data_IF_140615488308
#
_entry.id   IF_140615488308
#
_cell.length_a   1.000
_cell.length_b   1.000
_cell.length_c   1.000
_cell.angle_alpha   90.00
_cell.angle_beta   90.00
_cell.angle_gamma   90.00
#
_symmetry.space_group_name_H-M   'P 1'
#
loop_
_entity.id
_entity.type
_entity.pdbx_description
1 polymer ?
#
# COMPACT_ATOMS: atom_id res chain seq x y z
N UNK A 1 17.90 -33.83 -87.30
CA UNK A 1 16.39 -34.52 -86.49
C UNK A 1 15.93 -34.58 -84.99
N UNK A 2 15.74 -33.88 -84.13
CA UNK A 2 15.04 -33.79 -83.09
C UNK A 2 14.49 -34.80 -82.24
N UNK A 3 13.87 -35.54 -81.35
CA UNK A 3 13.69 -34.03 -80.51
C UNK A 3 14.18 -34.34 -78.75
N UNK A 4 14.02 -33.69 -78.18
CA UNK A 4 13.42 -32.87 -76.81
C UNK A 4 13.34 -33.30 -75.28
N UNK A 5 13.95 -32.72 -74.44
CA UNK A 5 13.11 -32.18 -72.74
C UNK A 5 13.29 -33.49 -71.97
N UNK A 6 14.65 -33.09 -70.78
CA UNK A 6 13.58 -33.11 -69.60
C UNK A 6 14.59 -32.59 -68.55
N UNK A 7 14.58 -31.72 -68.04
CA UNK A 7 13.76 -31.48 -66.76
C UNK A 7 14.27 -31.59 -65.53
N UNK A 8 14.70 -30.46 -64.48
CA UNK A 8 15.13 -30.30 -63.40
C UNK A 8 15.14 -31.04 -62.48
N UNK A 9 16.55 -31.32 -61.26
CA UNK A 9 16.24 -31.42 -59.86
C UNK A 9 17.37 -30.54 -58.95
N UNK A 10 17.40 -29.46 -59.07
CA UNK A 10 18.05 -28.37 -58.03
C UNK A 10 17.57 -28.53 -57.01
N UNK A 11 18.07 -29.67 -55.84
CA UNK A 11 17.26 -29.77 -54.43
C UNK A 11 18.09 -29.03 -54.25
N UNK A 12 17.01 -27.92 -53.78
CA UNK A 12 17.32 -26.83 -52.17
C UNK A 12 17.18 -27.47 -51.08
N UNK A 13 18.28 -27.52 -50.42
CA UNK A 13 18.16 -28.00 -48.64
C UNK A 13 17.62 -26.48 -48.23
N UNK A 14 16.31 -26.78 -47.90
CA UNK A 14 16.05 -25.43 -47.61
C UNK A 14 16.50 -25.33 -45.94
N UNK A 15 16.50 -23.93 -45.37
CA UNK A 15 16.57 -24.26 -43.63
C UNK A 15 15.91 -24.73 -43.06
N UNK A 16 15.83 -25.25 -41.80
CA UNK A 16 14.87 -26.12 -41.12
C UNK A 16 14.66 -24.77 -40.06
N UNK A 17 13.46 -24.57 -40.54
CA UNK A 17 12.98 -23.42 -39.52
C UNK A 17 12.70 -24.02 -38.27
N UNK A 18 13.70 -23.42 -37.33
CA UNK A 18 13.62 -23.53 -35.82
C UNK A 18 12.27 -23.86 -35.03
N UNK A 19 11.58 -25.06 -35.30
CA UNK A 19 10.83 -25.40 -34.56
C UNK A 19 10.68 -24.73 -32.81
N UNK A 20 9.79 -23.84 -32.96
CA UNK A 20 9.66 -23.19 -31.31
C UNK A 20 8.90 -24.03 -30.36
N UNK A 21 9.95 -24.55 -29.66
CA UNK A 21 9.41 -25.91 -28.71
C UNK A 21 9.60 -24.53 -27.42
N UNK A 22 8.61 -23.89 -27.27
CA UNK A 22 8.16 -23.01 -26.69
C UNK A 22 7.05 -23.77 -25.34
N UNK A 23 7.30 -25.07 -24.51
CA UNK A 23 6.41 -26.08 -24.43
C UNK A 23 5.80 -25.24 -23.35
N UNK A 24 4.20 -25.26 -23.12
CA UNK A 24 3.20 -24.78 -21.80
C UNK A 24 4.00 -25.50 -20.61
N UNK A 25 4.43 -26.82 -20.76
CA UNK A 25 5.02 -26.93 -19.25
C UNK A 25 6.11 -26.27 -18.78
N UNK A 26 6.71 -25.55 -19.54
CA UNK A 26 7.99 -24.40 -19.16
C UNK A 26 7.45 -23.51 -18.51
N UNK A 27 6.38 -22.92 -19.22
CA UNK A 27 5.84 -21.85 -18.90
C UNK A 27 4.89 -21.81 -18.05
N UNK A 28 4.42 -22.35 -17.59
CA UNK A 28 4.00 -23.11 -16.51
C UNK A 28 4.78 -23.14 -15.33
N UNK A 29 5.96 -23.70 -15.25
CA UNK A 29 7.16 -24.03 -14.05
C UNK A 29 7.44 -22.84 -13.88
N UNK A 30 7.66 -21.83 -15.08
CA UNK A 30 8.40 -20.25 -15.03
C UNK A 30 7.40 -19.65 -14.49
N UNK A 31 6.08 -19.93 -14.44
CA UNK A 31 4.90 -19.06 -13.63
C UNK A 31 5.14 -19.72 -11.92
N UNK A 32 4.93 -20.93 -12.13
CA UNK A 32 4.98 -22.01 -10.80
C UNK A 32 6.43 -21.13 -9.46
N UNK A 33 7.29 -20.88 -10.24
CA UNK A 33 8.91 -20.35 -9.96
C UNK A 33 8.31 -19.61 -9.59
N UNK A 34 7.99 -17.96 -10.16
CA UNK A 34 7.87 -16.61 -10.22
C UNK A 34 7.16 -16.50 -8.86
N UNK A 35 6.07 -17.23 -8.50
CA UNK A 35 5.17 -17.26 -8.24
C UNK A 35 5.22 -17.69 -6.43
N UNK A 36 6.16 -19.11 -6.59
CA UNK A 36 7.05 -19.37 -5.34
C UNK A 36 7.85 -18.00 -4.89
N UNK A 37 8.40 -17.76 -5.58
CA UNK A 37 9.61 -16.55 -5.31
C UNK A 37 8.99 -15.24 -4.37
N UNK A 38 7.60 -14.76 -4.92
CA UNK A 38 6.86 -13.59 -4.74
C UNK A 38 6.19 -13.95 -3.43
N UNK A 39 5.81 -15.36 -2.63
CA UNK A 39 5.05 -15.88 -1.97
C UNK A 39 6.33 -15.88 -0.35
N UNK A 40 7.55 -16.44 -0.94
CA UNK A 40 8.63 -16.67 0.11
C UNK A 40 8.97 -14.84 0.54
N UNK A 41 8.86 -13.68 -1.14
CA UNK A 41 9.10 -12.64 -0.37
C UNK A 41 8.25 -11.78 0.30
N UNK A 42 6.65 -12.00 0.42
CA UNK A 42 5.70 -11.75 0.90
C UNK A 42 5.87 -12.41 2.37
N UNK A 43 6.12 -13.53 2.59
CA UNK A 43 6.36 -14.15 4.24
C UNK A 43 7.60 -13.74 4.72
N UNK A 44 8.45 -13.60 4.09
CA UNK A 44 9.78 -12.57 4.81
C UNK A 44 9.49 -11.30 5.29
N UNK A 45 8.56 -10.39 3.80
CA UNK A 45 7.85 -9.31 4.73
C UNK A 45 7.25 -9.13 5.99
N UNK A 46 6.18 -10.28 6.31
CA UNK A 46 5.51 -10.62 7.19
C UNK A 46 6.74 -10.55 8.37
N UNK A 47 8.14 -10.77 8.51
CA UNK A 47 8.89 -11.14 9.62
C UNK A 47 9.62 -9.65 9.70
N UNK A 48 9.45 -8.68 9.11
CA UNK A 48 10.32 -7.61 8.75
C UNK A 48 9.61 -6.31 9.71
N UNK A 49 10.32 -5.83 10.77
CA UNK A 49 10.15 -5.04 11.72
C UNK A 49 9.38 -3.49 11.60
N UNK A 50 9.99 -3.30 10.20
CA UNK A 50 9.21 -1.83 9.70
C UNK A 50 9.00 -2.49 8.21
N UNK A 51 8.81 -1.24 7.37
CA UNK A 51 8.23 -1.24 6.18
C UNK A 51 10.29 -0.54 5.53
N UNK A 52 10.82 -1.53 5.89
CA UNK A 52 12.36 -1.17 5.63
C UNK A 52 12.95 -2.35 4.63
N UNK A 53 11.98 -2.47 3.27
CA UNK A 53 12.27 -3.60 2.29
C UNK A 53 14.45 -4.12 2.46
N UNK A 54 14.93 -3.20 2.96
CA UNK A 54 16.48 -3.23 2.56
C UNK A 54 16.92 -4.73 2.44
N UNK A 55 16.19 -5.49 3.61
CA UNK A 55 16.31 -6.75 4.07
C UNK A 55 16.00 -7.68 2.82
N UNK A 56 14.59 -7.21 2.37
CA UNK A 56 13.99 -8.53 1.20
C UNK A 56 15.08 -8.43 -0.21
N UNK A 57 16.29 -8.48 -0.03
CA UNK A 57 17.07 -8.97 -1.27
C UNK A 57 16.69 -10.18 -2.08
N UNK A 58 17.58 -10.33 -3.20
CA UNK A 58 17.40 -11.64 -4.10
C UNK A 58 17.85 -12.68 -3.49
N UNK A 59 19.23 -12.70 -2.75
CA UNK A 59 19.73 -13.47 -2.06
C UNK A 59 18.89 -14.33 -0.99
N UNK A 60 18.01 -13.60 0.03
CA UNK A 60 17.02 -13.77 1.23
C UNK A 60 15.78 -14.58 0.45
N UNK A 61 15.21 -14.04 -0.56
CA UNK A 61 13.82 -14.88 -1.25
C UNK A 61 14.85 -15.83 -2.29
N UNK A 62 15.70 -15.76 -2.76
CA UNK A 62 16.63 -17.22 -3.52
C UNK A 62 16.40 -18.38 -2.23
N UNK A 63 17.05 -18.02 -1.32
CA UNK A 63 17.04 -18.95 0.12
C UNK A 63 15.46 -19.64 0.62
N UNK A 64 15.15 -18.74 0.65
CA UNK A 64 13.83 -18.91 1.63
C UNK A 64 12.95 -19.51 0.49
N UNK A 65 13.08 -19.63 -1.11
CA UNK A 65 11.92 -20.28 -2.29
C UNK A 65 13.29 -21.59 -2.23
N UNK A 66 14.73 -21.91 -1.85
CA UNK A 66 15.06 -22.86 -2.32
C UNK A 66 15.32 -22.78 -4.03
N UNK A 67 15.77 -21.89 -4.48
CA UNK A 67 16.18 -22.02 -5.91
C UNK A 67 17.48 -21.04 -5.80
N UNK A 68 18.05 -20.75 -6.67
CA UNK A 68 19.38 -19.93 -7.26
C UNK A 68 19.48 -18.70 -7.34
N UNK A 69 20.14 -17.69 -6.45
CA UNK A 69 19.99 -16.20 -7.18
C UNK A 69 20.22 -16.10 -8.52
N UNK A 70 20.24 -16.84 -9.28
CA UNK A 70 20.66 -16.69 -11.26
C UNK A 70 18.72 -17.00 -11.33
N UNK A 71 18.51 -17.74 -10.82
CA UNK A 71 17.01 -18.28 -11.20
C UNK A 71 15.86 -17.18 -10.68
N UNK A 72 16.09 -16.41 -9.33
CA UNK A 72 15.81 -14.77 -9.31
C UNK A 72 15.90 -13.53 -10.33
N UNK A 73 16.93 -13.93 -10.69
CA UNK A 73 17.75 -12.62 -12.04
C UNK A 73 16.57 -13.08 -13.04
N UNK A 74 16.57 -13.92 -13.64
CA UNK A 74 15.71 -14.68 -14.62
C UNK A 74 14.22 -14.36 -14.46
N UNK A 75 13.85 -14.11 -12.87
CA UNK A 75 12.11 -13.58 -13.15
C UNK A 75 12.16 -12.15 -12.80
N UNK A 76 12.85 -11.33 -12.07
CA UNK A 76 12.97 -9.98 -11.52
C UNK A 76 14.54 -9.47 -11.69
N UNK A 77 13.94 -8.53 -12.95
CA UNK A 77 15.16 -7.65 -13.16
C UNK A 77 16.35 -6.58 -12.33
N UNK A 78 15.63 -6.77 -11.28
CA UNK A 78 16.26 -5.78 -10.16
C UNK A 78 15.31 -5.99 -8.75
N UNK A 79 15.39 -5.55 -7.96
CA UNK A 79 15.07 -5.58 -6.69
C UNK A 79 13.88 -5.01 -6.54
N UNK A 80 13.92 -3.75 -7.32
CA UNK A 80 12.49 -2.62 -7.02
C UNK A 80 11.76 -3.42 -7.79
N UNK A 81 11.36 -4.26 -8.81
CA UNK A 81 10.30 -5.58 -9.54
C UNK A 81 9.98 -6.77 -8.35
N UNK A 82 11.03 -7.04 -7.91
CA UNK A 82 10.92 -8.18 -6.84
C UNK A 82 9.82 -7.20 -5.79
N UNK A 83 10.47 -6.24 -4.98
CA UNK A 83 9.37 -5.54 -4.09
C UNK A 83 8.34 -4.98 -4.60
N UNK A 84 7.88 -4.92 -5.31
CA UNK A 84 6.85 -4.24 -6.12
C UNK A 84 5.95 -5.32 -6.25
N UNK A 85 6.27 -6.45 -6.66
CA UNK A 85 5.59 -8.00 -7.03
C UNK A 85 5.29 -8.10 -5.92
N UNK A 86 6.10 -8.25 -4.56
CA UNK A 86 5.84 -8.65 -3.15
C UNK A 86 4.59 -8.12 -2.55
N UNK A 87 4.47 -6.65 -2.84
CA UNK A 87 3.77 -5.77 -2.43
C UNK A 87 2.68 -6.02 -3.27
N UNK A 88 2.07 -6.30 -4.38
CA UNK A 88 1.04 -6.35 -4.80
C UNK A 88 0.51 -7.78 -3.70
N UNK A 89 1.37 -8.85 -3.94
CA UNK A 89 0.84 -10.39 -3.29
C UNK A 89 -0.09 -9.57 -1.63
N UNK A 90 0.81 -8.78 -1.02
CA UNK A 90 0.47 -8.28 0.52
C UNK A 90 -1.05 -7.62 0.13
N UNK A 91 -0.93 -6.43 -0.91
CA UNK A 91 -1.97 -6.21 -1.12
C UNK A 91 -3.27 -7.14 -1.43
N UNK A 92 -2.75 -7.83 -2.59
CA UNK A 92 -3.89 -9.03 -2.74
C UNK A 92 -4.79 -10.03 -1.56
N UNK A 93 -3.88 -10.37 -0.72
CA UNK A 93 -3.75 -11.03 0.61
C UNK A 93 -4.53 -10.66 1.50
N UNK A 94 -4.52 -9.31 1.38
CA UNK A 94 -5.45 -7.84 2.32
C UNK A 94 -6.86 -7.66 1.75
N UNK A 95 -7.06 -8.11 0.06
CA UNK A 95 -8.29 -7.50 -0.41
C UNK A 95 -8.47 -6.29 -0.40
N UNK A 96 -6.69 -5.68 -0.96
CA UNK A 96 -6.73 -4.09 -1.17
C UNK A 96 -6.75 -4.24 -2.69
N UNK A 97 -7.70 -3.31 -3.36
CA UNK A 97 -6.92 -3.52 -5.15
C UNK A 97 -7.17 -1.95 -5.13
N UNK A 98 -5.94 -0.86 -5.83
CA UNK A 98 -6.30 0.53 -5.66
C UNK A 98 -6.94 0.94 -7.07
N UNK A 99 -6.75 -0.24 -7.70
CA UNK A 99 -7.93 0.40 -8.95
C UNK A 99 -9.81 0.43 -9.09
N UNK A 100 -9.87 1.20 -9.03
CA UNK A 100 -11.35 1.57 -9.25
C UNK A 100 -12.43 1.70 -8.34
N UNK A 101 -11.47 2.24 -6.84
CA UNK A 101 -12.07 2.24 -5.57
C UNK A 101 -13.57 3.27 -6.27
N UNK A 102 -14.40 3.03 -5.57
CA UNK A 102 -15.10 4.50 -5.02
C UNK A 102 -15.17 5.08 -3.93
N UNK A 103 -15.67 6.16 -3.67
CA UNK A 103 -15.32 7.03 -2.93
C UNK A 103 -15.69 6.60 -1.01
N UNK A 104 -16.74 5.93 -1.50
CA UNK A 104 -17.56 5.82 0.16
C UNK A 104 -16.77 4.39 0.35
N UNK A 105 -15.99 3.34 -0.48
CA UNK A 105 -15.10 2.40 -0.39
C UNK A 105 -13.64 2.41 -0.01
N UNK A 106 -13.68 4.02 0.12
CA UNK A 106 -11.42 4.48 0.72
C UNK A 106 -11.88 4.13 2.22
N UNK A 107 -12.73 4.13 3.05
CA UNK A 107 -12.13 4.48 3.97
C UNK A 107 -12.33 2.75 4.54
N UNK A 108 -13.15 1.55 4.14
CA UNK A 108 -12.64 0.32 4.02
C UNK A 108 -11.65 -0.45 3.44
N UNK A 109 -11.25 0.23 2.38
CA UNK A 109 -10.06 0.11 1.72
C UNK A 109 -8.84 0.18 2.55
N UNK A 110 -8.74 1.70 3.56
CA UNK A 110 -7.93 2.45 4.41
C UNK A 110 -7.60 1.12 5.38
N UNK A 111 -8.57 0.61 6.06
CA UNK A 111 -8.96 0.08 7.09
C UNK A 111 -8.36 -1.29 7.15
N UNK A 112 -8.54 -1.82 5.70
CA UNK A 112 -8.01 -3.31 5.48
C UNK A 112 -6.09 -2.92 5.12
N UNK A 113 -5.75 -1.94 4.52
CA UNK A 113 -4.60 -1.72 4.10
C UNK A 113 -3.98 -1.61 5.51
N UNK A 114 -4.24 -0.58 6.39
CA UNK A 114 -3.63 -0.52 7.74
C UNK A 114 -3.70 -1.57 8.82
N UNK A 115 -4.68 -2.45 8.39
CA UNK A 115 -4.61 -3.83 9.44
C UNK A 115 -3.20 -4.76 8.78
N UNK A 116 -3.12 -4.92 7.50
CA UNK A 116 -1.87 -5.49 7.11
C UNK A 116 -0.68 -4.73 7.30
N UNK A 117 -0.83 -3.42 7.83
CA UNK A 117 0.67 -2.62 8.01
C UNK A 117 1.02 -2.91 9.27
N UNK A 118 -0.60 -2.86 10.10
CA UNK A 118 -0.59 -3.36 11.22
C UNK A 118 0.12 -5.37 12.10
N UNK A 119 -0.12 -5.83 11.38
CA UNK A 119 0.76 -7.04 11.09
C UNK A 119 2.07 -7.00 11.01
N UNK A 120 2.76 -6.43 10.10
CA UNK A 120 4.14 -6.05 9.99
C UNK A 120 4.36 -5.38 11.50
N UNK A 121 3.99 -4.41 11.74
CA UNK A 121 3.80 -3.63 12.71
C UNK A 121 4.24 -3.70 14.28
N UNK A 122 3.69 -5.15 14.69
CA UNK A 122 4.13 -5.55 16.22
C UNK A 122 5.61 -5.64 16.58
N UNK A 123 6.62 -5.17 16.06
CA UNK A 123 7.81 -4.64 16.88
C UNK A 123 8.15 -3.75 16.32
N UNK A 124 8.06 -2.13 16.77
CA UNK A 124 8.95 -1.39 16.80
C UNK A 124 9.22 -0.52 15.34
N UNK A 125 8.24 0.38 15.21
CA UNK A 125 8.50 1.65 14.33
C UNK A 125 9.42 2.12 14.95
N UNK A 126 10.86 2.10 14.61
CA UNK A 126 11.95 3.38 15.15
C UNK A 126 11.92 4.24 14.03
N UNK A 127 10.87 5.59 13.92
CA UNK A 127 11.13 7.03 13.89
C UNK A 127 12.76 7.26 13.60
N UNK A 128 12.95 7.68 12.35
CA UNK A 128 13.98 8.32 11.29
C UNK A 128 14.19 9.88 13.09
N UNK A 129 15.66 9.80 13.34
CA UNK A 129 16.19 11.23 14.33
C UNK A 129 15.02 12.12 14.14
N UNK A 130 14.40 12.40 14.79
CA UNK A 130 14.09 13.86 14.47
C UNK A 130 14.58 14.31 15.26
N UNK A 131 14.32 15.93 15.15
CA UNK A 131 15.02 16.88 15.44
C UNK A 131 13.88 17.31 16.79
N UNK A 132 15.08 17.42 18.19
CA UNK A 132 14.26 17.50 19.17
C UNK A 132 13.47 18.57 19.37
N UNK A 133 13.36 19.56 18.77
CA UNK A 133 12.38 20.93 18.39
C UNK A 133 11.43 20.75 17.74
N UNK A 134 11.38 20.15 16.78
CA UNK A 134 10.20 19.16 16.04
C UNK A 134 9.61 18.57 16.97
N UNK A 135 10.16 17.24 17.73
CA UNK A 135 9.55 16.89 18.54
C UNK A 135 8.79 17.29 19.78
N UNK A 136 9.44 18.62 20.06
CA UNK A 136 8.85 19.25 20.95
C UNK A 136 7.75 20.50 20.86
N UNK A 137 7.51 20.38 19.47
CA UNK A 137 6.70 21.49 18.88
C UNK A 137 5.41 20.35 18.92
N UNK A 138 5.63 19.16 18.32
CA UNK A 138 4.12 18.25 18.49
C UNK A 138 4.44 17.94 19.40
N UNK A 139 4.45 17.80 20.84
CA UNK A 139 4.27 17.18 22.00
C UNK A 139 3.36 18.46 22.61
N UNK A 140 3.53 19.41 22.02
CA UNK A 140 2.91 21.14 22.30
C UNK A 140 1.75 20.94 21.53
N UNK A 141 1.55 20.50 20.31
CA UNK A 141 0.44 20.57 19.65
C UNK A 141 -0.75 19.53 19.83
N UNK A 142 0.02 18.36 19.81
CA UNK A 142 -0.98 17.47 20.78
C UNK A 142 -1.40 17.01 21.92
N UNK A 143 -0.84 18.24 23.04
CA UNK A 143 -1.50 18.35 24.27
C UNK A 143 -2.66 19.20 23.89
N UNK A 144 -2.33 20.21 23.05
CA UNK A 144 -3.79 21.77 22.75
C UNK A 144 -4.68 20.97 22.09
N UNK A 145 -4.32 19.93 21.17
CA UNK A 145 -5.59 19.02 20.61
C UNK A 145 -6.41 17.78 21.34
N UNK A 146 -5.82 17.23 22.19
CA UNK A 146 -6.22 16.79 23.36
C UNK A 146 -7.18 17.55 24.10
N UNK A 147 -6.65 18.69 24.53
CA UNK A 147 -8.02 19.70 25.72
C UNK A 147 -8.59 20.26 25.03
N UNK A 148 -8.44 20.32 23.66
CA UNK A 148 -9.59 20.65 22.87
C UNK A 148 -10.71 20.13 22.18
N UNK A 149 -10.49 19.26 21.83
CA UNK A 149 -11.20 17.98 22.21
C UNK A 149 -12.04 17.34 23.46
N UNK A 150 -11.48 17.51 24.25
CA UNK A 150 -11.60 17.04 25.76
C UNK A 150 -13.02 18.08 25.68
N UNK A 151 -12.61 19.60 26.05
CA UNK A 151 -13.38 20.72 26.43
C UNK A 151 -14.48 20.75 25.37
N UNK A 152 -14.76 19.92 24.42
CA UNK A 152 -15.68 19.83 23.19
C UNK A 152 -16.79 18.92 23.81
N UNK A 153 -15.86 18.21 24.13
CA UNK A 153 -16.62 16.07 23.60
C UNK A 153 -17.03 15.47 25.13
N UNK A 154 -17.29 16.33 26.36
CA UNK A 154 -17.30 16.01 27.61
C UNK A 154 -17.64 14.51 27.62
N UNK A 155 -18.49 13.81 26.97
CA UNK A 155 -19.86 13.08 26.90
C UNK A 155 -18.81 11.94 26.37
N UNK A 156 -18.07 11.81 25.36
CA UNK A 156 -17.15 11.34 24.69
C UNK A 156 -16.80 9.92 25.67
N UNK A 157 -16.12 8.78 25.38
CA UNK A 157 -15.64 7.92 26.26
C UNK A 157 -13.75 8.77 25.97
N UNK A 158 -12.66 7.81 27.15
CA UNK A 158 -11.02 8.77 26.96
C UNK A 158 -10.72 8.04 25.37
N UNK A 159 -10.98 6.85 24.76
CA UNK A 159 -10.31 6.36 24.07
C UNK A 159 -10.84 7.36 22.32
N UNK A 160 -11.99 7.21 22.35
CA UNK A 160 -13.04 8.66 21.15
C UNK A 160 -12.40 9.60 21.04
N UNK A 161 -12.11 10.42 21.94
CA UNK A 161 -11.41 11.48 22.58
C UNK A 161 -9.98 11.67 22.11
N UNK A 162 -9.28 10.88 22.44
CA UNK A 162 -7.91 10.58 22.07
C UNK A 162 -7.73 9.75 20.62
N UNK A 163 -8.45 9.50 20.03
CA UNK A 163 -8.44 8.62 18.60
C UNK A 163 -8.93 9.79 17.59
N UNK A 164 -9.74 10.56 17.75
CA UNK A 164 -10.05 12.31 17.35
C UNK A 164 -8.75 12.87 17.43
N UNK A 165 -8.52 13.46 18.23
CA UNK A 165 -7.14 14.43 19.09
C UNK A 165 -5.99 13.94 17.97
N UNK A 166 -6.06 12.40 17.65
CA UNK A 166 -4.68 11.97 16.76
C UNK A 166 -5.02 12.13 15.04
N UNK A 167 -6.25 12.11 15.00
CA UNK A 167 -6.50 12.19 13.39
C UNK A 167 -6.28 13.60 13.13
N UNK A 168 -6.97 14.52 13.69
CA UNK A 168 -6.24 15.97 14.07
C UNK A 168 -4.83 16.18 14.04
N UNK A 169 -4.58 15.40 15.12
CA UNK A 169 -2.86 15.75 15.01
C UNK A 169 -1.81 15.27 13.48
N UNK A 170 -2.52 14.23 13.02
CA UNK A 170 -1.59 13.54 11.27
C UNK A 170 -2.05 14.30 10.15
N UNK A 171 -3.66 15.50 10.32
CA UNK A 171 -3.52 16.12 9.58
C UNK A 171 -2.91 17.42 9.52
N UNK A 172 -2.67 17.99 11.18
CA UNK A 172 -1.82 19.49 11.22
C UNK A 172 -0.31 18.97 10.94
N UNK A 173 0.08 17.59 10.49
CA UNK A 173 1.63 17.15 10.94
C UNK A 173 2.20 17.84 9.49
N UNK A 174 3.18 18.66 9.95
CA UNK A 174 4.15 19.47 8.30
C UNK A 174 4.12 17.98 6.95
N UNK A 175 4.00 16.98 8.19
CA UNK A 175 4.37 15.68 7.03
C UNK A 175 3.24 15.39 5.83
N UNK A 176 2.23 15.68 6.17
CA UNK A 176 1.11 15.76 5.64
C UNK A 176 0.94 16.80 4.51
N UNK A 177 1.49 17.96 4.87
CA UNK A 177 1.64 18.71 4.00
C UNK A 177 2.81 18.81 3.06
N UNK A 178 3.78 18.83 3.56
CA UNK A 178 5.02 18.22 2.42
C UNK A 178 4.11 16.90 1.39
N UNK A 179 3.69 16.14 1.93
CA UNK A 179 3.13 14.86 1.25
C UNK A 179 1.99 15.54 -0.32
N UNK A 180 1.58 16.98 0.31
CA UNK A 180 0.03 17.13 -0.76
C UNK A 180 1.10 18.27 -1.67
N UNK A 181 2.53 18.75 -1.74
CA UNK A 181 3.19 19.72 -1.82
C UNK A 181 3.85 18.84 -2.94
N UNK A 182 4.56 17.91 -2.43
CA UNK A 182 5.66 17.29 -3.04
C UNK A 182 5.29 16.11 -4.04
N UNK A 183 4.21 15.00 -3.37
CA UNK A 183 3.79 13.86 -4.26
C UNK A 183 2.22 14.55 -5.30
N UNK A 184 1.53 15.56 -4.52
CA UNK A 184 0.39 15.69 -5.42
C UNK A 184 0.66 17.46 -6.19
N UNK A 185 2.10 17.65 -6.17
CA UNK A 185 2.17 19.31 -7.13
C UNK A 185 1.56 20.10 -6.42
N UNK A 186 0.34 20.45 -5.37
CA UNK A 186 -0.01 21.34 -5.14
C UNK A 186 0.71 22.41 -4.81
N UNK A 187 0.41 23.93 -5.17
CA UNK A 187 0.85 24.98 -4.50
C UNK A 187 0.58 25.24 -3.06
N UNK A 188 1.53 26.34 -2.32
CA UNK A 188 1.19 26.56 -1.05
C UNK A 188 0.18 26.72 -0.39
N UNK A 189 -0.35 27.26 -1.69
CA UNK A 189 -2.23 28.23 -0.95
C UNK A 189 -2.75 26.79 -0.92
N UNK A 190 -2.98 26.21 -2.07
CA UNK A 190 -3.82 24.80 -1.79
C UNK A 190 -3.85 23.88 -0.83
N UNK A 191 -2.35 23.57 -0.64
CA UNK A 191 -2.21 22.35 0.22
C UNK A 191 -2.87 23.48 1.48
N UNK A 192 -2.80 24.25 2.25
CA UNK A 192 -3.11 24.97 3.55
C UNK A 192 -4.59 24.84 3.77
N UNK A 193 -4.94 25.39 2.04
CA UNK A 193 -6.95 25.44 2.45
C UNK A 193 -7.10 24.02 2.21
N UNK A 194 -6.53 22.81 1.38
CA UNK A 194 -7.22 21.44 1.33
C UNK A 194 -7.12 20.81 3.22
N UNK A 195 -5.54 21.10 3.77
CA UNK A 195 -5.84 20.51 5.20
C UNK A 195 -6.81 21.06 5.64
N UNK A 196 -6.62 22.59 6.05
CA UNK A 196 -7.86 23.21 6.59
C UNK A 196 -9.54 22.96 6.33
N UNK A 197 -9.48 22.85 5.21
CA UNK A 197 -11.22 21.81 4.56
C UNK A 197 -11.84 20.73 5.29
N UNK A 198 -10.30 19.88 5.54
CA UNK A 198 -10.50 18.68 5.91
C UNK A 198 -10.67 18.56 7.59
N UNK A 199 -9.95 19.62 7.99
CA UNK A 199 -9.89 20.16 9.58
C UNK A 199 -11.16 20.49 9.98
N UNK A 200 -11.84 21.62 8.84
CA UNK A 200 -13.04 22.19 9.48
C UNK A 200 -14.42 20.96 9.22
N UNK A 201 -14.40 20.01 8.41
CA UNK A 201 -15.01 18.98 8.32
C UNK A 201 -15.52 18.24 9.33
N UNK A 202 -13.81 17.65 10.01
CA UNK A 202 -14.06 16.76 11.56
C UNK A 202 -14.42 17.89 12.39
N UNK A 203 -13.88 19.38 12.27
CA UNK A 203 -14.65 19.73 13.46
C UNK A 203 -15.78 20.02 13.58
N UNK A 204 -17.03 20.24 12.12
CA UNK A 204 -18.39 20.20 12.44
C UNK A 204 -19.00 18.69 12.35
N UNK A 205 -18.42 18.11 11.90
CA UNK A 205 -19.12 16.42 12.86
C UNK A 205 -18.70 16.30 14.30
N UNK A 206 -17.77 16.67 14.79
CA UNK A 206 -17.57 16.43 16.18
C UNK A 206 -18.55 17.08 16.87
N UNK A 207 -19.11 18.46 16.47
CA UNK A 207 -19.97 19.40 17.10
C UNK A 207 -21.59 18.80 16.67
N UNK A 208 -21.45 18.37 15.18
CA UNK A 208 -23.22 17.68 15.01
C UNK A 208 -23.25 16.53 15.86
N UNK A 209 -22.59 15.97 16.35
CA UNK A 209 -22.47 14.47 17.58
C UNK A 209 -22.56 15.09 18.73
N UNK A 210 -23.09 16.41 19.25
CA UNK A 210 -23.44 16.65 20.80
C UNK A 210 -24.45 16.12 20.65
N UNK A 211 -24.91 15.66 22.26
CA UNK A 211 -26.49 15.14 22.36
C UNK A 211 -27.26 15.09 21.87
N UNK A 212 -28.05 14.63 21.63
CA UNK A 212 -29.52 14.31 21.00
C UNK A 212 -30.45 14.51 21.87
N UNK A 213 -30.58 15.80 22.06
CA UNK A 213 -32.20 16.42 23.22
C UNK A 213 -32.56 15.22 23.29
N UNK A 214 -32.87 14.64 24.78
CA UNK A 214 -33.74 14.23 25.46
C UNK A 214 -35.13 15.03 25.37
N UNK A 215 -36.10 14.65 24.22
CA UNK A 215 -37.22 15.53 24.00
C UNK A 215 -38.10 14.53 23.45
N UNK A 216 -38.66 13.29 23.90
CA UNK A 216 -39.59 12.05 24.14
C UNK A 216 -41.16 13.09 23.35
N UNK A 217 -41.76 12.05 23.07
CA UNK A 217 -43.25 11.94 23.22
C UNK A 217 -43.05 10.24 23.26
N UNK A 218 -43.55 10.09 24.59
CA UNK A 218 -44.61 8.65 24.59
C UNK A 218 -45.82 9.04 24.13
N UNK A 219 -46.37 8.65 23.04
CA UNK A 219 -47.73 8.44 22.57
C UNK A 219 -48.20 7.21 22.98
N UNK A 220 -48.55 6.30 24.24
CA UNK A 220 -49.21 5.20 24.43
C UNK A 220 -49.81 6.15 25.82
N UNK A 221 -51.29 6.22 25.85
CA UNK A 221 -52.47 5.46 25.79
C UNK A 221 -53.56 6.35 26.04
N UNK A 222 -54.77 6.23 24.67
CA UNK A 222 -56.08 6.16 25.48
C UNK A 222 -57.15 5.54 24.32
#
# INVERSE_FOLDING_TARGET
MGPESSSADTATAGPTARRAYDSPVRRQRSADTRERIVSVGADLAHTFRTWDWRELTFRAVAEGAGVSESTVYRHFANERELHTAVMQRLQEQAGVTYQGIALDEVADTAGRAFATLSSFAASGYTTAVSDPTITSAGQTRRRALLDAVEAATPHWSPDERASTAAVLDVLWNPDSYQHLVEHWHMDHDQASNAIQGAIEVIVASIQDSGPADGSGESRVSA
#
